data_IF_064916038933
#
_entry.id   IF_064916038933
#
_cell.length_a   1.000
_cell.length_b   1.000
_cell.length_c   1.000
_cell.angle_alpha   90.00
_cell.angle_beta   90.00
_cell.angle_gamma   90.00
#
_symmetry.space_group_name_H-M   'P 1'
#
loop_
_entity.id
_entity.type
_entity.pdbx_description
1 polymer ?
#
# COMPACT_ATOMS: atom_id res chain seq x y z
N UNK A 1 -7.54 -13.79 14.48
CA UNK A 1 -6.21 -13.78 14.04
C UNK A 1 -5.66 -12.44 14.71
N UNK A 2 -4.33 -12.34 15.28
CA UNK A 2 -4.28 -11.11 15.93
C UNK A 2 -3.52 -10.01 14.68
N UNK A 3 -3.77 -8.37 14.27
CA UNK A 3 -3.09 -8.10 13.67
C UNK A 3 -1.37 -8.24 13.11
N UNK A 4 -0.63 -8.92 14.31
CA UNK A 4 0.24 -9.08 13.81
C UNK A 4 0.59 -10.72 12.96
N UNK A 5 -0.11 -11.09 13.35
CA UNK A 5 -0.13 -12.24 12.66
C UNK A 5 -0.25 -12.09 11.24
N UNK A 6 -1.33 -11.45 10.79
CA UNK A 6 -1.82 -11.15 9.66
C UNK A 6 -0.80 -10.43 8.73
N UNK A 7 0.34 -9.55 8.83
CA UNK A 7 1.25 -9.08 8.32
C UNK A 7 2.14 -9.83 8.23
N UNK A 8 2.58 -10.87 9.00
CA UNK A 8 3.76 -12.08 8.74
C UNK A 8 2.86 -13.16 7.50
N UNK A 9 1.77 -13.15 7.29
CA UNK A 9 1.31 -14.38 6.55
C UNK A 9 1.61 -13.48 4.74
N UNK A 10 1.87 -12.34 4.73
CA UNK A 10 2.27 -11.85 3.13
C UNK A 10 3.55 -12.44 3.26
N UNK A 11 4.14 -12.83 3.80
CA UNK A 11 5.84 -13.47 3.41
C UNK A 11 5.82 -14.69 2.75
N UNK A 12 4.91 -15.45 2.96
CA UNK A 12 4.66 -16.91 2.41
C UNK A 12 4.22 -16.91 1.13
N UNK A 13 3.80 -15.31 0.50
CA UNK A 13 3.45 -14.93 -1.09
C UNK A 13 3.72 -14.34 -1.52
N UNK A 14 5.22 -13.52 -1.51
CA UNK A 14 5.99 -12.29 -1.78
C UNK A 14 5.99 -12.38 -3.06
N UNK A 15 6.22 -13.73 -3.91
CA UNK A 15 6.20 -13.34 -4.73
C UNK A 15 4.90 -13.15 -6.03
N UNK A 16 4.16 -13.85 -5.05
CA UNK A 16 2.84 -13.80 -5.86
C UNK A 16 2.01 -12.60 -5.30
N UNK A 17 2.83 -11.82 -4.26
CA UNK A 17 2.35 -10.13 -4.18
C UNK A 17 3.07 -9.57 -5.35
N UNK A 18 4.24 -9.65 -5.33
CA UNK A 18 5.16 -9.13 -6.51
C UNK A 18 4.57 -8.70 -7.69
N UNK A 19 3.76 -9.61 -8.27
CA UNK A 19 3.27 -10.19 -9.63
C UNK A 19 2.02 -9.65 -9.92
N UNK A 20 1.36 -9.63 -8.65
CA UNK A 20 -0.10 -9.86 -8.76
C UNK A 20 -0.36 -8.08 -8.42
N UNK A 21 0.02 -7.63 -7.32
CA UNK A 21 -0.42 -6.33 -7.11
C UNK A 21 -0.01 -5.14 -7.62
N UNK A 22 -0.80 -4.36 -7.73
CA UNK A 22 -0.62 -3.23 -8.57
C UNK A 22 0.43 -2.08 -8.46
N UNK A 23 0.79 -1.43 -9.07
CA UNK A 23 2.05 -0.85 -8.68
C UNK A 23 1.18 0.74 -8.49
N UNK A 24 2.16 1.75 -8.65
CA UNK A 24 1.88 3.55 -7.99
C UNK A 24 1.99 4.46 -9.65
N UNK A 25 0.83 5.15 -9.95
CA UNK A 25 0.92 6.10 -10.99
C UNK A 25 1.89 6.47 -10.76
N UNK A 26 3.25 6.87 -11.86
CA UNK A 26 4.44 7.86 -11.73
C UNK A 26 4.07 9.38 -10.75
N UNK A 27 2.82 9.65 -11.66
CA UNK A 27 2.62 11.23 -11.41
C UNK A 27 2.66 11.21 -9.49
N UNK A 28 2.62 10.11 -8.86
CA UNK A 28 2.45 10.35 -7.07
C UNK A 28 3.51 10.30 -6.59
N UNK A 29 4.62 9.76 -7.11
CA UNK A 29 6.05 10.12 -7.11
C UNK A 29 6.60 11.86 -7.20
N UNK A 30 6.18 12.01 -8.51
CA UNK A 30 6.07 13.42 -8.97
C UNK A 30 5.84 14.31 -8.05
N UNK A 31 4.45 14.08 -7.31
CA UNK A 31 3.92 14.91 -6.54
C UNK A 31 4.72 15.50 -5.66
N UNK A 32 5.32 14.41 -4.61
CA UNK A 32 6.13 13.57 -3.56
C UNK A 32 7.50 14.39 -3.66
N UNK A 33 8.14 14.30 -5.19
CA UNK A 33 9.50 15.13 -4.75
C UNK A 33 8.88 16.50 -5.26
N UNK A 34 7.97 17.11 -6.09
CA UNK A 34 7.68 18.40 -6.26
C UNK A 34 7.41 19.01 -4.63
N UNK A 35 6.32 18.47 -4.45
CA UNK A 35 6.08 19.01 -2.93
C UNK A 35 7.06 19.24 -1.77
N UNK A 36 7.78 18.21 -1.50
CA UNK A 36 8.91 18.29 -0.61
C UNK A 36 9.90 18.65 -0.98
N UNK A 37 9.90 19.17 -1.94
CA UNK A 37 11.03 19.80 -2.91
C UNK A 37 12.50 18.96 -2.73
N UNK A 38 12.37 17.46 -3.19
CA UNK A 38 13.28 16.60 -2.87
C UNK A 38 14.52 16.84 -4.31
N UNK A 39 15.89 16.39 -3.62
CA UNK A 39 16.96 16.54 -4.50
C UNK A 39 17.72 14.62 -4.74
N UNK A 40 17.96 14.45 -6.05
CA UNK A 40 18.83 13.31 -6.15
C UNK A 40 19.51 13.26 -4.78
N UNK A 41 19.73 11.93 -4.89
CA UNK A 41 20.18 11.91 -2.86
C UNK A 41 20.06 11.65 -2.04
N UNK A 42 18.84 12.76 -2.16
CA UNK A 42 18.25 12.50 -0.65
C UNK A 42 17.51 11.48 0.12
N UNK A 43 17.90 11.17 1.42
CA UNK A 43 17.27 10.24 2.00
C UNK A 43 15.81 9.82 1.99
N UNK A 44 15.70 8.84 2.20
CA UNK A 44 13.92 8.52 1.78
C UNK A 44 13.75 7.28 3.01
N UNK A 45 12.84 6.95 3.76
CA UNK A 45 12.85 5.94 4.67
C UNK A 45 11.06 5.45 4.23
N UNK A 46 11.08 4.19 3.70
CA UNK A 46 10.03 3.76 3.39
C UNK A 46 9.58 2.64 4.72
N UNK A 47 8.80 2.97 5.33
CA UNK A 47 8.09 2.60 6.24
C UNK A 47 6.94 0.94 5.58
N UNK A 48 7.24 -0.48 5.78
CA UNK A 48 6.34 -1.42 5.38
C UNK A 48 6.55 -1.70 4.03
N UNK A 49 7.88 -1.13 3.22
CA UNK A 49 8.16 -1.26 1.70
C UNK A 49 7.65 -2.69 1.55
N UNK A 50 7.28 -3.60 1.29
CA UNK A 50 6.95 -5.03 1.07
C UNK A 50 8.13 -5.85 0.26
N UNK A 51 7.65 -5.81 -1.17
CA UNK A 51 8.60 -6.22 -1.71
C UNK A 51 9.34 -5.33 -3.02
N UNK A 52 8.89 -3.70 -2.11
CA UNK A 52 9.58 -2.52 -2.91
C UNK A 52 8.55 -2.12 -4.15
N UNK A 53 7.21 -2.03 -4.67
CA UNK A 53 6.67 -1.58 -5.51
C UNK A 53 6.69 0.04 -5.57
N UNK A 54 6.81 0.42 -4.05
CA UNK A 54 6.85 2.11 -4.19
C UNK A 54 8.56 2.13 -3.79
N UNK A 55 9.02 1.34 -4.02
CA UNK A 55 10.62 1.68 -3.36
C UNK A 55 11.23 1.69 -4.41
N UNK A 56 10.97 1.24 -5.72
CA UNK A 56 10.70 1.90 -7.71
C UNK A 56 10.66 3.09 -7.88
N UNK A 57 9.61 3.48 -7.40
CA UNK A 57 9.13 4.87 -8.14
C UNK A 57 10.47 6.06 -7.17
N UNK A 58 10.86 5.66 -5.93
CA UNK A 58 11.89 6.82 -5.54
C UNK A 58 13.46 6.45 -6.08
N UNK A 59 13.32 5.19 -5.97
CA UNK A 59 14.95 4.35 -6.52
C UNK A 59 14.73 5.19 -7.99
N UNK A 60 14.11 5.67 -9.06
CA UNK A 60 13.72 5.91 -10.45
C UNK A 60 14.20 7.33 -10.63
N UNK A 61 13.51 7.90 -9.41
CA UNK A 61 14.07 9.23 -8.94
C UNK A 61 15.72 10.22 -8.83
N UNK A 62 16.31 9.07 -8.29
CA UNK A 62 17.35 9.07 -7.68
C UNK A 62 17.69 9.59 -6.44
N UNK A 63 16.46 9.00 -5.59
CA UNK A 63 16.46 9.12 -4.17
C UNK A 63 17.41 7.83 -3.78
N UNK A 64 17.88 8.46 -2.19
CA UNK A 64 18.58 7.24 -1.41
C UNK A 64 17.96 6.91 -0.51
N UNK A 65 16.81 5.21 -0.94
CA UNK A 65 16.19 4.73 0.00
C UNK A 65 16.42 3.92 1.11
N UNK A 66 16.13 3.92 1.93
CA UNK A 66 16.20 2.74 3.14
C UNK A 66 14.61 2.40 3.39
N UNK A 67 14.49 0.90 3.79
CA UNK A 67 13.54 0.43 3.87
C UNK A 67 13.61 -0.19 5.26
N UNK A 68 11.75 0.08 6.16
CA UNK A 68 11.35 -0.99 6.58
C UNK A 68 10.66 -2.00 6.51
N UNK A 69 10.83 -3.22 6.74
CA UNK A 69 9.55 -4.27 6.31
C UNK A 69 10.11 -5.36 7.28
N UNK A 70 8.89 -5.52 8.14
CA UNK A 70 9.02 -6.84 9.01
C UNK A 70 8.81 -8.20 8.05
N UNK A 71 8.48 -8.67 7.44
CA UNK A 71 8.36 -9.70 6.64
C UNK A 71 9.73 -10.10 5.92
N UNK A 72 10.04 -11.19 7.05
CA UNK A 72 11.22 -11.81 6.17
C UNK A 72 11.58 -12.17 4.44
N UNK A 73 10.38 -12.92 4.12
CA UNK A 73 9.94 -12.98 3.22
C UNK A 73 10.09 -12.28 1.79
N UNK A 74 9.28 -11.08 2.41
CA UNK A 74 9.03 -9.63 1.92
C UNK A 74 10.27 -8.87 1.30
N UNK A 75 11.31 -8.57 2.59
CA UNK A 75 12.42 -7.72 3.01
C UNK A 75 13.38 -8.80 1.73
N UNK A 76 13.08 -10.41 1.30
CA UNK A 76 14.12 -11.20 0.87
C UNK A 76 13.79 -10.17 -0.97
N UNK A 77 12.66 -10.44 -1.26
CA UNK A 77 12.23 -10.34 -3.17
C UNK A 77 12.63 -8.83 -2.54
N UNK A 78 12.35 -7.85 -1.78
CA UNK A 78 12.92 -6.59 -2.03
C UNK A 78 14.30 -6.33 -2.01
N UNK A 79 15.59 -6.96 -1.57
CA UNK A 79 16.95 -7.10 -1.49
C UNK A 79 17.39 -7.58 -3.02
N UNK A 80 16.36 -8.53 -3.14
CA UNK A 80 16.88 -9.18 -4.56
C UNK A 80 16.76 -8.15 -6.08
N UNK A 81 15.61 -7.09 -5.61
CA UNK A 81 15.24 -5.85 -6.88
C UNK A 81 15.95 -4.86 -6.80
N UNK A 82 16.48 -4.48 -5.59
CA UNK A 82 16.94 -3.55 -4.74
C UNK A 82 18.03 -4.27 -4.38
N UNK A 83 19.55 -4.06 -4.60
CA UNK A 83 20.45 -4.37 -3.77
C UNK A 83 21.42 -3.33 -2.87
N UNK A 84 20.96 -2.08 -3.27
CA UNK A 84 21.87 -1.11 -3.06
C UNK A 84 20.42 -0.26 -1.69
N UNK A 85 19.52 -0.87 -1.74
CA UNK A 85 18.51 -0.34 -0.65
C UNK A 85 18.78 -0.83 0.75
N UNK A 86 19.18 0.02 1.68
CA UNK A 86 19.28 -0.36 3.35
C UNK A 86 18.33 -1.08 3.63
N UNK A 87 18.10 -2.48 4.24
CA UNK A 87 16.88 -2.93 4.81
C UNK A 87 16.94 -3.22 6.35
N UNK A 88 15.81 -2.74 6.85
CA UNK A 88 16.02 -2.99 8.64
C UNK A 88 14.56 -3.68 8.61
N UNK A 89 15.29 -5.38 9.07
CA UNK A 89 13.81 -5.85 9.38
C UNK A 89 13.21 -5.95 10.59
N UNK A 90 12.25 -4.44 10.32
CA UNK A 90 11.50 -4.20 11.53
C UNK A 90 10.61 -3.49 11.26
N UNK A 91 9.35 -2.95 12.14
CA UNK A 91 8.35 -2.02 11.55
C UNK A 91 9.20 -0.87 11.50
N UNK A 92 8.22 0.41 11.57
CA UNK A 92 8.62 1.75 11.61
C UNK A 92 9.21 1.94 13.05
N UNK A 93 8.11 1.66 14.27
CA UNK A 93 8.65 2.19 15.30
C UNK A 93 9.44 1.52 16.07
N UNK A 94 10.55 0.70 15.44
CA UNK A 94 11.95 -0.35 16.07
C UNK A 94 12.74 0.00 15.15
N UNK A 95 12.98 0.87 13.86
CA UNK A 95 13.81 1.45 13.15
C UNK A 95 14.92 2.38 14.26
N UNK A 96 16.33 1.75 14.02
CA UNK A 96 17.46 2.41 14.65
C UNK A 96 18.11 3.00 13.59
N UNK A 97 18.34 4.39 13.95
CA UNK A 97 19.03 5.55 12.67
C UNK A 97 19.14 6.78 13.15
N UNK A 98 20.22 7.23 12.65
CA UNK A 98 20.41 8.76 13.14
C UNK A 98 19.01 9.42 13.30
N UNK A 99 19.02 10.22 14.11
CA UNK A 99 17.46 11.33 14.34
C UNK A 99 17.81 12.71 13.16
N UNK A 100 16.72 12.60 12.77
CA UNK A 100 16.59 13.78 12.30
C UNK A 100 17.44 13.86 10.97
N UNK A 101 17.48 12.42 10.27
CA UNK A 101 18.35 12.03 9.02
C UNK A 101 17.68 12.19 7.89
N UNK A 102 16.40 11.71 7.48
CA UNK A 102 15.77 11.85 6.83
C UNK A 102 15.12 12.66 6.63
N UNK A 103 15.43 13.19 4.76
CA UNK A 103 14.68 14.25 4.05
C UNK A 103 12.73 13.87 3.99
N UNK A 104 12.46 12.52 3.60
CA UNK A 104 11.65 12.16 3.48
C UNK A 104 10.95 10.81 4.50
N UNK A 105 9.67 10.32 5.39
CA UNK A 105 9.60 9.06 6.00
C UNK A 105 8.02 9.00 4.52
N UNK A 106 8.21 7.73 4.40
CA UNK A 106 6.80 7.41 3.57
C UNK A 106 6.13 6.12 4.03
N UNK A 107 5.02 5.56 3.65
CA UNK A 107 4.24 4.56 3.86
C UNK A 107 3.36 4.21 2.66
N UNK A 108 3.66 3.26 1.86
CA UNK A 108 2.59 2.51 0.77
C UNK A 108 1.80 1.58 1.04
N UNK A 109 0.91 2.00 0.83
CA UNK A 109 -0.25 0.79 1.35
C UNK A 109 0.62 0.06 3.28
N UNK A 110 1.08 0.83 3.60
CA UNK A 110 1.20 0.33 4.98
C UNK A 110 0.98 1.10 6.61
N UNK A 111 0.93 2.25 6.28
CA UNK A 111 0.51 3.26 7.77
C UNK A 111 -1.13 2.62 8.62
N UNK A 112 -1.78 1.52 8.06
CA UNK A 112 -2.82 1.28 8.75
C UNK A 112 -2.05 -0.05 9.60
N UNK A 113 -0.86 -0.36 9.56
CA UNK A 113 -0.31 -1.21 10.41
C UNK A 113 0.29 -0.60 11.74
N UNK A 114 1.42 0.66 11.53
CA UNK A 114 1.64 1.26 12.11
C UNK A 114 1.09 1.97 13.17
N UNK A 115 1.54 1.89 14.79
CA UNK A 115 0.71 2.40 15.85
C UNK A 115 0.79 3.58 15.38
N UNK A 116 -0.94 4.37 15.66
CA UNK A 116 -1.70 5.38 15.35
C UNK A 116 -0.76 6.67 16.19
N UNK A 117 -0.66 6.38 17.36
CA UNK A 117 0.20 7.42 18.66
C UNK A 117 1.88 7.14 18.61
N UNK A 118 2.38 6.13 18.56
CA UNK A 118 3.81 6.35 18.20
C UNK A 118 4.65 6.61 16.94
N UNK A 119 3.87 5.98 15.67
CA UNK A 119 4.10 5.85 14.16
C UNK A 119 4.19 7.51 13.99
N UNK A 120 3.37 8.27 14.02
CA UNK A 120 3.73 9.75 14.09
C UNK A 120 4.70 10.00 14.26
N UNK A 121 5.26 9.84 15.81
CA UNK A 121 5.86 10.67 16.50
C UNK A 121 7.33 9.87 16.29
N UNK A 122 7.33 8.68 15.99
CA UNK A 122 8.47 7.99 15.41
C UNK A 122 9.34 8.65 14.25
N UNK A 123 7.98 8.99 13.08
CA UNK A 123 8.30 9.75 11.75
C UNK A 123 9.46 10.99 12.30
N UNK A 124 8.25 11.80 12.47
CA UNK A 124 8.79 12.91 13.10
C UNK A 124 10.47 13.14 13.64
N UNK A 125 10.41 11.75 14.84
CA UNK A 125 11.74 11.96 14.91
C UNK A 125 12.97 11.53 14.09
N UNK A 126 12.88 11.11 13.34
CA UNK A 126 13.74 10.38 12.00
C UNK A 126 13.97 11.25 10.91
N UNK A 127 12.54 12.78 10.84
CA UNK A 127 12.96 13.38 9.67
C UNK A 127 13.64 14.45 10.16
N UNK A 128 14.51 14.87 9.34
CA UNK A 128 15.25 16.55 9.25
C UNK A 128 14.23 17.51 9.32
N UNK A 129 14.97 19.07 10.03
CA UNK A 129 14.04 20.11 9.65
C UNK A 129 13.40 20.71 8.31
N UNK A 130 12.58 20.37 8.63
CA UNK A 130 11.65 20.87 7.26
C UNK A 130 11.06 19.39 6.46
N UNK A 131 11.90 18.23 6.45
CA UNK A 131 11.46 17.14 6.66
C UNK A 131 9.95 16.61 5.69
N UNK A 132 9.58 15.91 4.97
CA UNK A 132 7.93 15.68 5.13
C UNK A 132 8.23 13.84 5.22
N UNK A 133 6.58 13.51 6.02
CA UNK A 133 5.92 12.65 5.24
C UNK A 133 5.30 12.36 4.92
N UNK A 134 5.05 11.32 3.67
CA UNK A 134 3.83 11.02 2.51
C UNK A 134 3.37 9.72 2.84
N UNK A 135 1.99 9.59 2.98
CA UNK A 135 1.40 8.28 2.93
C UNK A 135 0.56 7.90 2.06
N UNK A 136 0.48 6.82 1.07
CA UNK A 136 -0.05 6.53 0.16
C UNK A 136 -0.74 5.24 0.18
N UNK A 137 -2.05 5.28 -0.92
CA UNK A 137 -2.69 4.12 -0.73
C UNK A 137 -3.55 3.80 -2.22
N UNK A 138 -3.51 2.72 -2.80
CA UNK A 138 -3.83 2.26 -3.92
C UNK A 138 -5.30 2.08 -3.42
N UNK A 139 -6.91 2.44 -3.83
CA UNK A 139 -8.24 2.37 -4.07
C UNK A 139 -8.41 1.84 -4.88
N UNK A 140 -9.17 0.48 -4.63
CA UNK A 140 -10.14 0.08 -6.22
C UNK A 140 -10.82 1.30 -6.33
N UNK A 141 -11.32 1.65 -7.85
CA UNK A 141 -12.70 2.36 -7.72
C UNK A 141 -13.55 1.90 -7.72
N UNK A 142 -14.24 2.46 -6.55
CA UNK A 142 -16.05 1.92 -6.14
C UNK A 142 -17.00 3.05 -6.08
N UNK A 143 -17.60 2.23 -7.40
CA UNK A 143 -19.24 2.82 -7.94
C UNK A 143 -19.00 3.05 -8.85
N UNK A 144 -19.85 2.99 -9.82
CA UNK A 144 -19.52 3.56 -11.43
C UNK A 144 -19.05 2.58 -12.75
N UNK A 145 -18.79 1.90 -11.88
CA UNK A 145 -18.25 0.30 -13.11
C UNK A 145 -19.06 -0.66 -13.08
N UNK A 146 -19.38 -0.88 -14.10
CA UNK A 146 -20.07 -1.96 -14.84
C UNK A 146 -20.00 -3.19 -13.99
N UNK A 147 -18.62 -3.36 -14.00
CA UNK A 147 -18.12 -4.33 -13.45
C UNK A 147 -18.28 -4.28 -11.69
N UNK A 148 -18.09 -3.61 -10.91
CA UNK A 148 -18.29 -3.72 -9.57
C UNK A 148 -19.89 -3.96 -8.88
N UNK A 149 -21.02 -3.58 -9.96
CA UNK A 149 -22.63 -3.77 -9.77
C UNK A 149 -22.62 -5.30 -10.36
N UNK A 150 -21.67 -5.72 -11.10
CA UNK A 150 -21.78 -7.49 -11.81
C UNK A 150 -21.57 -8.26 -10.67
N UNK A 151 -20.16 -8.27 -10.08
CA UNK A 151 -19.55 -9.07 -8.93
C UNK A 151 -20.22 -8.95 -8.10
N UNK A 152 -20.59 -7.72 -7.57
CA UNK A 152 -20.99 -7.76 -6.03
C UNK A 152 -22.30 -9.29 -5.98
N UNK A 153 -23.15 -9.01 -6.86
CA UNK A 153 -24.40 -10.32 -6.73
C UNK A 153 -23.35 -12.00 -6.72
N UNK A 154 -22.30 -12.09 -6.81
CA UNK A 154 -21.04 -13.35 -6.82
C UNK A 154 -20.80 -13.04 -5.77
N UNK A 155 -19.72 -12.04 -5.10
CA UNK A 155 -19.50 -11.96 -3.51
C UNK A 155 -21.38 -12.00 -2.03
N UNK A 156 -22.03 -11.49 -2.60
CA UNK A 156 -23.60 -11.83 -1.98
C UNK A 156 -23.63 -13.28 -1.76
N UNK A 157 -24.06 -13.97 -2.90
CA UNK A 157 -24.20 -15.35 -2.75
C UNK A 157 -23.38 -15.93 -2.09
N UNK A 158 -22.20 -15.61 -1.94
CA UNK A 158 -21.10 -17.14 -1.56
C UNK A 158 -20.11 -16.59 -0.14
N UNK A 159 -20.06 -14.96 -0.14
CA UNK A 159 -19.61 -14.53 0.97
C UNK A 159 -20.26 -13.47 1.72
N UNK A 160 -21.23 -13.02 1.59
CA UNK A 160 -22.18 -12.21 2.22
C UNK A 160 -21.71 -11.13 3.29
N UNK A 161 -21.01 -11.64 4.13
CA UNK A 161 -20.31 -10.52 5.46
C UNK A 161 -19.13 -10.20 4.41
N UNK A 162 -18.40 -10.06 3.33
CA UNK A 162 -16.88 -9.65 2.53
C UNK A 162 -17.56 -7.99 2.07
N UNK A 163 -18.82 -8.42 1.60
CA UNK A 163 -19.48 -6.69 1.02
C UNK A 163 -19.44 -5.96 1.75
N UNK A 164 -19.75 -6.04 3.00
CA UNK A 164 -19.59 -5.20 3.47
C UNK A 164 -18.60 -4.23 4.57
N UNK A 165 -17.70 -5.40 4.81
CA UNK A 165 -16.27 -4.94 5.63
C UNK A 165 -15.11 -4.31 4.57
N UNK A 166 -15.95 -5.18 3.09
CA UNK A 166 -14.51 -5.22 2.29
C UNK A 166 -14.86 -3.39 1.48
N UNK A 167 -16.08 -3.29 1.82
CA UNK A 167 -16.54 -1.32 1.46
C UNK A 167 -15.67 -0.38 2.28
N UNK A 168 -16.25 -0.81 3.51
CA UNK A 168 -15.84 0.05 4.83
C UNK A 168 -14.34 0.11 4.69
N UNK A 169 -13.52 -1.43 4.73
CA UNK A 169 -11.93 -0.92 5.00
C UNK A 169 -11.03 -0.09 3.62
N UNK A 170 -12.20 0.13 2.57
CA UNK A 170 -11.29 1.00 1.04
C UNK A 170 -11.56 2.12 1.67
N UNK A 171 -12.19 2.68 2.43
CA UNK A 171 -12.71 4.39 2.35
C UNK A 171 -11.82 4.65 3.65
N UNK A 172 -11.28 6.13 3.87
CA UNK A 172 -11.24 7.10 5.09
C UNK A 172 -9.60 6.88 5.51
N UNK A 173 -9.08 6.14 4.67
CA UNK A 173 -7.32 6.38 4.93
C UNK A 173 -6.81 7.92 4.97
N UNK A 174 -7.29 8.77 3.85
CA UNK A 174 -7.15 9.90 3.96
C UNK A 174 -7.13 10.53 5.60
N UNK A 175 -8.46 10.38 5.79
CA UNK A 175 -8.87 10.67 7.36
C UNK A 175 -8.89 10.63 8.42
N UNK A 176 -8.37 9.48 8.50
CA UNK A 176 -7.64 8.75 9.30
C UNK A 176 -5.96 9.06 9.96
N UNK A 177 -5.28 9.34 8.58
CA UNK A 177 -3.86 9.81 8.71
C UNK A 177 -4.05 11.05 8.86
N UNK A 178 -4.76 12.10 8.66
CA UNK A 178 -5.09 12.62 8.71
C UNK A 178 -5.09 13.58 10.50
N UNK A 179 -6.31 12.90 10.90
CA UNK A 179 -6.39 12.48 12.64
C UNK A 179 -5.02 12.25 13.32
N UNK A 180 -4.48 11.44 12.55
CA UNK A 180 -3.27 10.51 13.71
C UNK A 180 -2.07 11.82 13.48
N UNK A 181 -1.83 12.04 12.20
CA UNK A 181 -0.32 13.39 12.21
C UNK A 181 -1.09 14.28 12.79
N UNK A 182 -2.09 15.32 12.33
CA UNK A 182 -2.36 16.01 13.62
C UNK A 182 -3.16 16.27 15.36
N UNK A 183 -3.19 14.90 15.55
CA UNK A 183 -2.79 14.33 17.02
C UNK A 183 -1.57 14.83 17.69
N UNK A 184 -0.73 13.67 16.59
CA UNK A 184 0.71 13.85 16.97
C UNK A 184 1.24 15.16 17.42
N UNK A 185 1.23 16.17 17.31
CA UNK A 185 1.49 17.89 17.12
C UNK A 185 2.73 17.83 16.67
N UNK A 186 3.34 17.02 16.22
CA UNK A 186 4.74 17.48 15.42
C UNK A 186 4.49 17.47 13.64
N UNK A 187 3.55 17.45 13.28
CA UNK A 187 3.60 17.92 11.76
C UNK A 187 2.22 19.31 11.71
N UNK A 188 2.51 19.50 10.27
CA UNK A 188 1.73 20.97 9.95
C UNK A 188 0.55 20.44 9.56
N UNK A 189 0.25 21.32 8.56
CA UNK A 189 -1.30 21.00 8.33
C UNK A 189 -1.09 19.87 6.96
N UNK A 190 -2.55 19.05 6.83
CA UNK A 190 -1.76 17.73 5.72
C UNK A 190 -2.53 18.58 4.32
N UNK A 191 -1.57 18.23 3.16
CA UNK A 191 -1.92 18.46 1.90
C UNK A 191 -2.76 17.11 1.47
N UNK A 192 -3.46 16.71 0.66
CA UNK A 192 -4.15 15.60 -0.06
C UNK A 192 -3.98 15.61 -1.08
N UNK A 193 -3.79 14.63 -2.33
CA UNK A 193 -3.99 14.41 -3.55
C UNK A 193 -4.87 13.42 -4.07
N UNK A 194 -5.25 13.22 -5.02
CA UNK A 194 -5.82 12.23 -5.76
C UNK A 194 -5.53 11.91 -7.21
N UNK A 195 -4.84 10.62 -7.47
CA UNK A 195 -4.46 10.28 -8.96
C UNK A 195 -5.65 8.92 -9.62
N UNK A 196 -6.35 9.10 -10.75
CA UNK A 196 -7.12 8.41 -11.22
C UNK A 196 -6.30 7.56 -12.44
N UNK A 197 -6.46 6.40 -12.12
CA UNK A 197 -5.87 5.24 -13.43
C UNK A 197 -6.13 4.24 -13.39
N UNK A 198 -5.62 3.31 -14.49
CA UNK A 198 -6.34 2.21 -14.34
C UNK A 198 -5.16 1.33 -14.60
N UNK A 199 -5.64 -0.36 -14.87
CA UNK A 199 -4.67 -1.33 -15.03
C UNK A 199 -5.53 -2.92 -15.77
N UNK A 200 -5.17 -3.08 -16.70
CA UNK A 200 -5.53 -4.50 -17.30
C UNK A 200 -5.56 -5.78 -17.06
N UNK A 201 -6.00 -6.47 -17.04
CA UNK A 201 -5.78 -7.86 -16.17
C UNK A 201 -7.02 -8.77 -17.15
N UNK A 202 -5.79 -9.90 -17.16
CA UNK A 202 -6.42 -11.41 -17.57
C UNK A 202 -7.09 -11.87 -16.71
N UNK A 203 -8.25 -13.07 -16.93
CA UNK A 203 -8.61 -13.65 -15.71
C UNK A 203 -7.66 -14.04 -14.95
N UNK A 204 -6.75 -14.61 -15.10
CA UNK A 204 -5.95 -15.56 -14.62
C UNK A 204 -5.19 -14.73 -13.23
N UNK A 205 -4.62 -13.12 -14.49
CA UNK A 205 -4.03 -12.18 -13.37
C UNK A 205 -4.95 -11.37 -12.15
N UNK A 206 -5.91 -11.35 -12.66
CA UNK A 206 -7.04 -10.74 -11.68
C UNK A 206 -7.61 -11.77 -10.70
N UNK A 207 -7.24 -12.81 -11.18
CA UNK A 207 -7.52 -14.18 -9.69
C UNK A 207 -6.36 -14.11 -8.89
N UNK A 208 -5.16 -13.86 -9.63
CA UNK A 208 -4.09 -14.22 -8.67
C UNK A 208 -4.53 -12.45 -8.24
N UNK A 209 -4.57 -11.12 -8.33
CA UNK A 209 -4.87 -10.43 -7.68
C UNK A 209 -5.84 -9.97 -6.73
N UNK A 210 -6.69 -10.90 -6.57
CA UNK A 210 -7.97 -11.35 -5.46
C UNK A 210 -7.15 -12.31 -4.70
N UNK A 211 -6.22 -13.54 -5.02
CA UNK A 211 -5.54 -13.85 -4.25
C UNK A 211 -4.48 -13.48 -2.86
N UNK A 212 -3.97 -12.27 -3.61
CA UNK A 212 -3.11 -11.67 -2.35
C UNK A 212 -4.03 -10.62 -1.56
N UNK A 213 -5.76 -10.28 -1.58
CA UNK A 213 -6.05 -9.72 -0.70
C UNK A 213 -6.42 -10.15 0.57
N UNK A 214 -6.15 -10.00 1.55
CA UNK A 214 -6.46 -10.76 3.14
C UNK A 214 -7.80 -11.30 3.32
N UNK A 215 -8.95 -10.77 2.75
CA UNK A 215 -9.75 -10.78 3.47
C UNK A 215 -9.89 -12.19 2.64
N UNK A 216 -9.74 -12.29 1.22
CA UNK A 216 -9.79 -13.37 0.15
C UNK A 216 -9.24 -14.38 0.99
N UNK A 217 -7.84 -14.29 1.87
CA UNK A 217 -7.08 -15.29 2.15
C UNK A 217 -7.34 -15.91 3.48
N UNK A 218 -8.02 -15.54 4.18
CA UNK A 218 -9.13 -15.79 5.76
C UNK A 218 -9.76 -16.59 5.47
N UNK A 219 -10.34 -16.85 4.05
CA UNK A 219 -11.36 -17.42 3.30
C UNK A 219 -11.27 -18.89 4.07
N UNK A 220 -12.11 -19.96 3.87
CA UNK A 220 -11.81 -21.40 3.71
C UNK A 220 -11.62 -21.44 2.24
N UNK A 221 -10.39 -22.76 2.45
CA UNK A 221 -9.62 -23.02 0.84
C UNK A 221 -11.41 -23.38 0.29
N UNK A 222 -12.14 -23.94 0.39
CA UNK A 222 -13.23 -24.46 -0.27
C UNK A 222 -14.11 -23.41 -1.00
N UNK A 223 -14.60 -22.28 0.07
CA UNK A 223 -15.44 -20.82 -0.12
C UNK A 223 -14.13 -20.43 -1.23
N UNK A 224 -13.26 -20.13 -0.61
CA UNK A 224 -12.19 -19.09 -1.76
C UNK A 224 -12.27 -19.38 -2.97
N UNK A 225 -11.88 -21.50 -3.36
CA UNK A 225 -11.98 -21.52 -4.67
C UNK A 225 -12.99 -21.65 -5.70
N UNK A 226 -14.32 -21.42 -4.32
CA UNK A 226 -15.69 -21.46 -5.07
C UNK A 226 -16.12 -19.80 -6.16
N UNK A 227 -15.30 -19.01 -4.90
CA UNK A 227 -15.47 -17.44 -5.16
C UNK A 227 -14.80 -17.51 -6.45
N UNK A 228 -13.45 -17.80 -6.30
CA UNK A 228 -12.15 -17.66 -7.62
C UNK A 228 -12.84 -18.27 -8.88
N UNK A 229 -13.60 -19.16 -8.80
CA UNK A 229 -14.31 -19.97 -9.43
C UNK A 229 -15.21 -19.13 -10.51
N UNK A 230 -16.39 -18.92 -9.47
CA UNK A 230 -17.54 -18.12 -10.26
C UNK A 230 -16.95 -16.60 -10.84
N UNK A 231 -16.12 -16.15 -9.68
CA UNK A 231 -15.39 -14.44 -10.46
C UNK A 231 -15.04 -15.13 -11.96
N UNK A 232 -14.17 -15.88 -12.07
CA UNK A 232 -13.14 -16.60 -13.21
C UNK A 232 -14.27 -16.92 -14.76
N UNK A 233 -15.17 -17.68 -14.37
CA UNK A 233 -16.18 -18.08 -15.46
C UNK A 233 -17.10 -16.55 -15.67
N UNK A 234 -17.80 -15.54 -15.01
CA UNK A 234 -17.92 -14.39 -15.09
C UNK A 234 -16.94 -13.78 -16.02
N UNK A 235 -15.83 -13.80 -15.83
CA UNK A 235 -14.66 -12.94 -16.57
C UNK A 235 -14.72 -13.28 -18.12
N UNK A 236 -14.61 -14.91 -18.26
CA UNK A 236 -13.77 -15.72 -19.29
C UNK A 236 -15.86 -15.28 -20.52
N UNK A 237 -16.65 -15.26 -19.39
CA UNK A 237 -18.17 -15.19 -20.63
C UNK A 237 -17.45 -13.50 -20.87
N UNK A 238 -17.04 -12.79 -20.61
CA UNK A 238 -16.97 -11.03 -20.87
C UNK A 238 -15.68 -11.30 -21.84
N UNK A 239 -15.20 -12.12 -22.59
CA UNK A 239 -13.85 -12.11 -23.40
C UNK A 239 -12.18 -12.27 -22.48
N UNK A 240 -12.48 -12.47 -20.81
CA UNK A 240 -11.81 -13.00 -20.37
C UNK A 240 -10.11 -11.51 -19.96
N UNK A 241 -10.85 -10.54 -19.75
CA UNK A 241 -10.18 -8.92 -19.62
C UNK A 241 -11.06 -7.93 -19.12
N UNK A 242 -10.23 -7.67 -17.76
CA UNK A 242 -10.93 -6.81 -16.99
C UNK A 242 -10.04 -5.23 -17.48
N UNK A 243 -10.84 -3.88 -17.66
CA UNK A 243 -10.11 -2.78 -17.05
C UNK A 243 -10.59 -2.37 -15.60
N UNK A 244 -9.55 -2.39 -14.19
CA UNK A 244 -9.90 -2.19 -13.25
C UNK A 244 -9.14 -0.80 -13.08
N UNK A 245 -10.20 0.56 -12.23
CA UNK A 245 -10.03 1.54 -12.01
C UNK A 245 -9.27 1.89 -10.82
N UNK A 246 -8.20 2.60 -10.27
CA UNK A 246 -7.61 2.82 -9.08
C UNK A 246 -7.55 4.49 -9.09
N UNK A 247 -7.63 4.55 -7.73
CA UNK A 247 -7.57 5.85 -7.19
C UNK A 247 -6.42 5.55 -6.48
N UNK A 248 -5.11 6.60 -6.69
CA UNK A 248 -4.28 6.76 -5.72
C UNK A 248 -4.19 7.86 -4.64
N UNK A 249 -4.46 7.50 -3.75
CA UNK A 249 -4.77 8.38 -2.38
C UNK A 249 -3.10 9.15 -1.91
N UNK A 250 -3.23 10.37 -2.10
CA UNK A 250 -1.68 10.93 -1.45
C UNK A 250 -2.45 11.85 -0.11
N UNK A 251 -1.34 11.52 1.21
CA UNK A 251 -1.70 12.43 2.41
C UNK A 251 -0.20 12.67 2.23
N UNK A 252 0.29 13.94 2.64
CA UNK A 252 1.49 14.56 3.11
C UNK A 252 1.56 15.64 4.06
N UNK A 253 2.83 15.82 5.08
CA UNK A 253 2.76 16.66 5.61
C UNK A 253 4.16 17.14 5.92
N UNK A 254 4.30 18.39 6.45
CA UNK A 254 5.73 18.88 6.70
C UNK A 254 5.89 18.45 8.74
N UNK A 255 7.03 18.35 9.09
CA UNK A 255 7.78 18.18 10.29
C UNK A 255 7.50 19.24 10.98
N UNK A 256 7.19 19.88 11.87
CA UNK A 256 7.39 21.44 12.53
C UNK A 256 8.53 21.02 12.76
#
# INVERSE_FOLDING_TARGET
MTERVQRLVFGEVAEAYQRARPTYPPEVFDAIVKIASLQPEDPVLEAGAGTGKATEGFVERGLKVSAAEPSLGMAAVLRSRFPSVAIHACGLEEVVAEPRSFALVTAAQAWHWVDAVAGPVKAADLLRPGGWIALIWNRGELGGSVWHDEIQPIYARITPPMTHERMKALTGNIERAVVQLGASGRFGPCTTAEFAWSATYTTAEYIDLLGTYSDHRILPDETRAELHGAIADWLDARGGVIEHGYVTELVMAQVR
#
